data_IF_689453825534
#
_entry.id   IF_689453825534
#
_cell.length_a   1.000
_cell.length_b   1.000
_cell.length_c   1.000
_cell.angle_alpha   90.00
_cell.angle_beta   90.00
_cell.angle_gamma   90.00
#
_symmetry.space_group_name_H-M   'P 1'
#
loop_
_entity.id
_entity.type
_entity.pdbx_description
1 polymer ?
#
# COMPACT_ATOMS: atom_id res chain seq x y z
N UNK A 1 4.18 -10.73 -14.85
CA UNK A 1 3.28 -10.90 -14.32
C UNK A 1 3.63 -10.50 -13.28
N UNK A 2 2.80 -8.61 -12.67
CA UNK A 2 3.48 -8.04 -11.39
C UNK A 2 3.13 -8.78 -10.21
N UNK A 3 4.41 -9.06 -9.02
CA UNK A 3 4.33 -9.59 -8.11
C UNK A 3 3.98 -8.61 -7.01
N UNK A 4 2.84 -8.42 -6.15
CA UNK A 4 2.77 -7.77 -5.32
C UNK A 4 2.73 -8.05 -3.83
N UNK A 5 3.96 -7.21 -2.71
CA UNK A 5 3.95 -8.16 -1.27
C UNK A 5 3.87 -7.14 -0.53
N UNK A 6 3.41 -7.40 0.64
CA UNK A 6 3.32 -8.88 1.24
C UNK A 6 1.87 -9.18 0.81
N UNK A 7 2.07 -10.84 0.22
CA UNK A 7 0.38 -11.38 -0.25
C UNK A 7 0.01 -11.53 1.47
N UNK A 8 -1.64 -10.96 1.52
CA UNK A 8 -2.42 -10.78 2.31
C UNK A 8 -2.36 -12.27 2.75
N UNK A 9 -1.58 -12.59 3.91
CA UNK A 9 -2.38 -13.98 4.58
C UNK A 9 -3.55 -13.82 5.40
N UNK A 10 -3.99 -15.07 5.47
CA UNK A 10 -5.45 -15.20 6.24
C UNK A 10 -5.58 -15.02 7.62
N UNK A 11 -4.56 -14.35 8.54
CA UNK A 11 -4.13 -14.23 9.38
C UNK A 11 -4.61 -13.19 9.98
N UNK A 12 -5.28 -11.93 9.05
CA UNK A 12 -6.00 -10.86 9.34
C UNK A 12 -7.10 -10.16 8.46
N UNK A 13 -7.61 -11.53 8.02
CA UNK A 13 -9.38 -10.97 7.46
C UNK A 13 -10.38 -11.66 7.90
N UNK A 14 -11.30 -11.74 8.89
CA UNK A 14 -12.48 -12.31 9.12
C UNK A 14 -13.80 -11.29 8.28
N UNK A 15 -14.02 -12.08 7.68
CA UNK A 15 -15.44 -11.94 6.82
C UNK A 15 -16.21 -10.88 7.44
N UNK A 16 -16.58 -10.09 6.95
CA UNK A 16 -17.89 -9.14 7.17
C UNK A 16 -18.89 -9.88 7.30
N UNK A 17 -19.19 -11.15 6.80
CA UNK A 17 -20.34 -11.84 6.92
C UNK A 17 -20.42 -12.88 8.02
N UNK A 18 -19.44 -13.71 7.37
CA UNK A 18 -19.47 -15.22 8.27
C UNK A 18 -18.65 -15.15 9.55
N UNK A 19 -17.64 -14.15 9.67
CA UNK A 19 -16.61 -13.95 10.55
C UNK A 19 -15.39 -14.88 10.27
N UNK A 20 -15.34 -16.17 9.02
CA UNK A 20 -14.52 -16.98 8.64
C UNK A 20 -12.98 -16.15 8.34
N UNK A 21 -12.18 -16.90 8.27
CA UNK A 21 -10.67 -16.63 8.36
C UNK A 21 -9.90 -17.36 6.81
N UNK A 22 -10.81 -18.04 6.43
CA UNK A 22 -10.49 -18.56 4.95
C UNK A 22 -10.93 -17.82 3.98
N UNK A 23 -10.06 -16.75 3.59
CA UNK A 23 -10.23 -16.14 2.09
C UNK A 23 -8.83 -15.54 1.24
N UNK A 24 -9.52 -15.67 0.20
CA UNK A 24 -8.62 -15.44 -0.91
C UNK A 24 -8.48 -13.93 -1.26
N UNK A 25 -7.72 -13.37 -1.30
CA UNK A 25 -7.30 -12.63 -2.39
C UNK A 25 -7.61 -11.72 -3.54
N UNK A 26 -8.34 -11.77 -4.13
CA UNK A 26 -7.97 -11.92 -5.25
C UNK A 26 -8.00 -10.36 -6.27
N UNK A 27 -7.27 -9.22 -5.36
CA UNK A 27 -7.00 -7.95 -5.74
C UNK A 27 -6.54 -7.22 -4.86
N UNK A 28 -5.94 -5.74 -5.13
CA UNK A 28 -5.58 -4.97 -4.29
C UNK A 28 -6.45 -3.62 -5.40
N UNK A 29 -6.55 -2.52 -4.70
CA UNK A 29 -7.43 -1.56 -4.94
C UNK A 29 -6.99 -0.12 -4.03
N UNK A 30 -6.15 0.59 -4.63
CA UNK A 30 -5.81 1.95 -4.40
C UNK A 30 -6.98 2.78 -3.71
N UNK A 31 -6.92 3.49 -2.73
CA UNK A 31 -7.87 4.21 -1.95
C UNK A 31 -8.13 5.23 -1.31
N UNK A 32 -7.39 6.62 -1.66
CA UNK A 32 -6.88 7.29 -0.94
C UNK A 32 -6.23 7.04 0.46
N UNK A 33 -6.03 7.28 1.68
CA UNK A 33 -4.94 6.78 2.13
C UNK A 33 -5.43 5.65 2.63
N UNK A 34 -5.72 4.57 2.09
CA UNK A 34 -6.42 3.25 2.31
C UNK A 34 -5.89 2.12 1.05
N UNK A 35 -5.04 1.47 1.52
CA UNK A 35 -4.87 0.10 -0.16
C UNK A 35 -5.80 -1.04 0.51
N UNK A 36 -6.60 -1.37 -0.42
CA UNK A 36 -8.00 -2.48 0.32
C UNK A 36 -7.89 -3.44 -0.27
N UNK A 37 -7.77 -5.26 -0.31
CA UNK A 37 -7.84 -5.86 -1.10
C UNK A 37 -9.12 -6.18 -1.43
N UNK A 38 -9.81 -6.69 -2.44
CA UNK A 38 -10.49 -7.82 -2.83
C UNK A 38 -10.38 -8.94 -2.61
N UNK A 39 -11.33 -9.68 -1.41
CA UNK A 39 -10.91 -10.76 -0.79
C UNK A 39 -12.95 -11.76 -1.68
N UNK A 40 -12.79 -12.64 -1.43
CA UNK A 40 -14.01 -13.99 -1.79
C UNK A 40 -13.57 -14.84 -0.09
N UNK A 41 -15.16 -14.94 0.49
CA UNK A 41 -14.84 -15.74 1.74
C UNK A 41 -15.43 -16.92 1.04
N UNK A 42 -14.16 -17.92 1.32
CA UNK A 42 -14.18 -19.39 1.21
C UNK A 42 -15.38 -20.04 2.07
N UNK A 43 -15.93 -19.72 2.82
CA UNK A 43 -16.72 -20.15 4.05
C UNK A 43 -18.36 -19.77 3.80
N UNK A 44 -18.60 -18.52 2.99
CA UNK A 44 -19.82 -18.16 2.06
C UNK A 44 -20.24 -17.34 1.24
N UNK A 45 -19.00 -17.65 0.18
CA UNK A 45 -19.16 -17.02 -1.13
C UNK A 45 -19.16 -15.32 -1.21
N UNK A 46 -18.87 -15.08 -0.35
CA UNK A 46 -19.21 -13.44 -0.21
C UNK A 46 -18.09 -12.78 -0.55
N UNK A 47 -18.03 -11.73 -1.71
CA UNK A 47 -17.63 -10.79 -1.82
C UNK A 47 -17.16 -9.14 -0.72
N UNK A 48 -16.33 -9.41 -0.47
CA UNK A 48 -15.68 -8.37 0.54
C UNK A 48 -14.41 -7.38 0.16
N UNK A 49 -14.56 -6.39 0.89
CA UNK A 49 -13.03 -5.40 0.72
C UNK A 49 -12.42 -5.09 2.10
N UNK A 50 -10.95 -5.92 2.12
CA UNK A 50 -10.07 -5.47 3.66
C UNK A 50 -9.25 -4.77 3.41
N UNK A 51 -8.84 -3.66 4.26
CA UNK A 51 -7.96 -2.71 4.43
C UNK A 51 -6.77 -3.48 4.98
N UNK A 52 -5.64 -3.32 4.10
CA UNK A 52 -4.65 -3.79 4.26
C UNK A 52 -4.39 -3.08 5.81
N UNK A 53 -3.66 -3.13 6.69
CA UNK A 53 -3.81 -2.43 8.16
C UNK A 53 -2.71 -1.57 8.16
N UNK A 54 -3.89 -0.53 7.90
CA UNK A 54 -3.01 0.95 8.69
C UNK A 54 -3.11 0.57 9.68
N UNK A 55 -2.34 1.81 11.30
CA UNK A 55 -2.75 1.71 12.18
C UNK A 55 -3.15 3.20 12.43
N UNK A 56 -4.06 3.59 13.11
CA UNK A 56 -4.07 4.10 14.01
C UNK A 56 -4.46 4.71 15.47
N UNK A 57 -3.70 5.31 16.80
CA UNK A 57 -3.19 5.64 18.12
C UNK A 57 -3.41 3.73 18.41
N UNK A 58 -2.62 3.25 18.48
CA UNK A 58 -2.28 1.65 18.68
C UNK A 58 -2.95 0.67 18.45
N UNK A 59 -4.01 0.78 17.76
CA UNK A 59 -5.28 -0.29 16.98
C UNK A 59 -4.92 -0.29 15.54
N UNK A 60 -4.32 -1.46 15.12
CA UNK A 60 -4.33 -2.02 13.44
C UNK A 60 -6.15 -1.96 13.21
N UNK A 61 -6.41 -0.85 11.98
CA UNK A 61 -7.62 -0.53 11.41
C UNK A 61 -7.30 -1.72 10.71
N UNK A 62 -8.18 -2.87 10.65
CA UNK A 62 -8.92 -4.09 10.20
C UNK A 62 -9.92 -3.55 10.22
N UNK A 63 -10.84 -2.89 8.63
CA UNK A 63 -12.06 -2.61 8.32
C UNK A 63 -12.35 -3.57 7.29
N UNK A 64 -13.17 -4.48 7.38
CA UNK A 64 -13.66 -5.15 6.51
C UNK A 64 -15.03 -4.63 6.17
N UNK A 65 -15.75 -4.70 4.80
CA UNK A 65 -16.88 -4.58 4.33
C UNK A 65 -17.37 -5.38 2.95
N UNK A 66 -18.51 -5.77 3.06
CA UNK A 66 -18.86 -6.33 1.84
C UNK A 66 -19.12 -5.47 0.37
N UNK A 67 -19.00 -6.06 -0.97
CA UNK A 67 -19.28 -4.77 -1.82
C UNK A 67 -20.27 -4.31 -2.02
N UNK A 68 -21.37 -4.55 -1.55
CA UNK A 68 -22.89 -4.17 -1.50
C UNK A 68 -22.97 -2.88 -0.60
N UNK A 69 -21.74 -2.90 0.38
CA UNK A 69 -22.01 -2.01 1.71
C UNK A 69 -22.56 -2.35 2.88
N UNK A 70 -23.57 -3.49 2.68
CA UNK A 70 -24.51 -3.59 3.86
C UNK A 70 -23.92 -4.30 5.05
N UNK A 71 -22.54 -5.04 4.88
CA UNK A 71 -21.91 -5.54 6.51
C UNK A 71 -20.75 -4.57 6.44
N UNK A 72 -20.24 -4.28 7.51
CA UNK A 72 -19.17 -3.78 7.80
C UNK A 72 -18.48 -4.71 9.18
N UNK A 73 -16.93 -4.57 9.65
CA UNK A 73 -16.34 -5.11 10.51
C UNK A 73 -15.28 -3.85 10.78
N UNK A 74 -15.21 -3.47 11.88
CA UNK A 74 -14.02 -2.94 12.61
C UNK A 74 -13.79 -3.43 13.95
N UNK A 75 -12.58 -2.93 14.65
CA UNK A 75 -11.92 -3.10 15.51
C UNK A 75 -12.79 -2.29 16.76
N UNK A 76 -12.53 -1.49 16.71
CA UNK A 76 -12.94 0.09 18.09
C UNK A 76 -13.88 0.41 17.27
N UNK A 77 -15.17 1.39 18.10
CA UNK A 77 -15.80 2.22 17.55
C UNK A 77 -15.12 3.70 17.35
N UNK A 78 -14.07 4.06 17.68
CA UNK A 78 -13.27 5.01 16.85
C UNK A 78 -13.16 4.88 15.16
N UNK A 79 -13.03 3.66 15.02
CA UNK A 79 -12.78 3.20 13.17
C UNK A 79 -14.00 3.25 12.40
N UNK A 80 -15.39 3.39 13.36
CA UNK A 80 -16.59 3.17 12.83
C UNK A 80 -17.01 4.69 11.58
N UNK A 81 -16.15 5.56 11.50
CA UNK A 81 -16.32 6.87 11.05
C UNK A 81 -15.25 6.24 9.47
N UNK A 82 -14.14 5.85 9.69
CA UNK A 82 -13.31 5.31 8.73
C UNK A 82 -14.07 4.27 7.75
N UNK A 83 -14.33 3.29 8.78
CA UNK A 83 -14.95 2.10 7.90
C UNK A 83 -16.51 2.76 6.69
N UNK A 84 -17.19 3.63 7.44
CA UNK A 84 -18.48 4.01 6.78
C UNK A 84 -17.22 4.61 5.42
N UNK A 85 -16.66 6.13 5.58
CA UNK A 85 -15.98 6.98 5.02
C UNK A 85 -15.28 5.68 3.81
N UNK A 86 -14.63 5.04 3.70
CA UNK A 86 -13.73 3.97 3.16
C UNK A 86 -15.13 2.67 2.36
N UNK A 87 -16.04 2.79 2.85
CA UNK A 87 -17.21 2.22 2.07
C UNK A 87 -17.58 2.90 1.14
N UNK A 88 -17.63 4.24 1.24
CA UNK A 88 -18.71 4.97 0.61
C UNK A 88 -17.29 5.45 -0.67
N UNK A 89 -16.63 5.63 -0.52
CA UNK A 89 -15.44 6.04 -0.94
C UNK A 89 -14.82 4.48 -1.82
N UNK A 90 -14.97 4.06 -2.18
CA UNK A 90 -15.21 2.83 -2.61
C UNK A 90 -16.29 2.09 -3.66
N UNK A 91 -17.81 2.06 -2.92
CA UNK A 91 -19.21 2.24 -3.60
C UNK A 91 -19.96 3.28 -4.48
N UNK A 92 -19.24 4.33 -4.02
CA UNK A 92 -20.32 5.63 -4.39
C UNK A 92 -20.15 7.00 -4.72
N UNK A 93 -18.85 7.56 -4.19
CA UNK A 93 -17.83 8.86 -4.54
C UNK A 93 -16.42 8.27 -4.35
N UNK A 94 -16.11 9.47 -5.98
CA UNK A 94 -14.62 9.04 -6.10
C UNK A 94 -14.28 10.83 -5.67
N UNK A 95 -12.78 10.66 -5.23
CA UNK A 95 -11.96 12.11 -5.20
C UNK A 95 -11.06 11.78 -6.46
N UNK A 96 -11.16 12.82 -7.21
CA UNK A 96 -10.15 12.77 -8.39
C UNK A 96 -8.56 13.27 -8.11
N UNK A 97 -7.65 12.26 -8.12
CA UNK A 97 -6.39 12.63 -7.75
C UNK A 97 -5.48 12.57 -9.36
N UNK A 98 -4.34 13.82 -9.53
CA UNK A 98 -3.72 13.64 -10.17
C UNK A 98 -2.30 12.99 -9.61
N UNK A 99 -1.97 11.90 -10.24
CA UNK A 99 -0.58 11.38 -10.19
C UNK A 99 0.26 12.20 -10.86
N UNK A 100 1.68 13.01 -10.41
CA UNK A 100 3.01 13.52 -11.00
C UNK A 100 3.91 12.90 -10.52
N UNK A 101 4.88 12.38 -11.55
CA UNK A 101 6.00 11.33 -11.44
C UNK A 101 6.75 12.52 -11.04
N UNK A 102 7.76 12.46 -10.34
CA UNK A 102 9.05 13.21 -10.09
C UNK A 102 10.09 12.46 -9.86
N UNK A 103 11.43 12.79 -10.79
CA UNK A 103 12.70 11.97 -11.15
C UNK A 103 12.15 10.54 -10.94
N UNK A 104 11.64 10.59 -11.84
CA UNK A 104 11.18 8.71 -12.50
C UNK A 104 12.26 8.06 -12.81
N UNK A 105 12.46 6.82 -12.20
CA UNK A 105 13.74 5.96 -12.60
C UNK A 105 13.28 4.87 -13.01
N UNK A 106 14.39 4.20 -13.12
CA UNK A 106 14.50 2.61 -14.14
C UNK A 106 15.37 1.55 -12.89
N UNK A 107 14.41 0.78 -12.14
CA UNK A 107 14.66 -0.19 -11.58
C UNK A 107 13.79 -1.17 -11.50
N UNK A 108 14.47 -2.67 -11.39
CA UNK A 108 13.45 -3.96 -11.27
C UNK A 108 12.54 -4.16 -10.65
N UNK A 109 13.00 -4.00 -9.19
CA UNK A 109 12.44 -3.83 -7.95
C UNK A 109 11.85 -2.64 -7.58
N UNK A 110 10.56 -2.71 -7.53
CA UNK A 110 10.40 -1.21 -6.65
C UNK A 110 9.60 -1.76 -5.09
N UNK A 111 10.34 -1.33 -3.88
CA UNK A 111 9.54 -0.83 -2.49
C UNK A 111 8.61 0.62 -2.98
N UNK A 112 7.39 0.33 -2.64
CA UNK A 112 6.41 1.35 -2.87
C UNK A 112 6.31 1.55 -1.29
N UNK A 113 6.36 2.97 -0.87
CA UNK A 113 5.95 3.35 0.69
C UNK A 113 5.29 4.75 0.41
N UNK A 114 3.91 4.55 0.97
CA UNK A 114 2.60 5.10 0.50
C UNK A 114 1.80 5.60 1.65
N UNK A 115 1.90 7.25 1.95
CA UNK A 115 1.42 7.70 3.06
C UNK A 115 0.67 8.98 2.97
N UNK A 116 -0.66 9.06 2.32
CA UNK A 116 -1.16 9.93 2.19
C UNK A 116 -2.10 10.91 3.55
N UNK A 117 -1.12 11.07 4.26
CA UNK A 117 -1.08 12.32 5.41
C UNK A 117 -1.22 13.77 4.76
N UNK A 118 -2.22 14.36 5.68
CA UNK A 118 -2.19 15.91 5.17
C UNK A 118 -1.37 16.36 7.10
N UNK A 119 -0.74 15.82 7.51
CA UNK A 119 0.06 15.93 8.96
C UNK A 119 1.16 16.41 8.38
N UNK A 120 2.33 17.21 8.70
CA UNK A 120 3.04 16.99 8.12
C UNK A 120 4.59 16.82 8.82
N UNK A 121 4.25 16.50 10.30
CA UNK A 121 5.18 15.65 11.16
C UNK A 121 5.02 14.54 10.56
N UNK A 122 3.88 13.94 10.76
CA UNK A 122 3.43 12.46 10.57
C UNK A 122 4.37 12.14 9.04
N UNK A 123 4.50 13.06 7.96
CA UNK A 123 5.36 13.19 6.75
C UNK A 123 6.61 12.68 6.78
N UNK A 124 7.24 13.46 7.67
CA UNK A 124 8.49 13.57 8.11
C UNK A 124 9.00 12.15 8.38
N UNK A 125 8.52 12.43 9.97
CA UNK A 125 8.87 10.61 10.33
C UNK A 125 8.54 9.62 9.53
N UNK A 126 7.91 9.76 8.65
CA UNK A 126 7.70 8.50 7.27
C UNK A 126 9.04 8.31 6.57
N UNK A 127 9.20 9.45 5.70
CA UNK A 127 10.37 9.59 4.96
C UNK A 127 11.54 9.68 5.91
N UNK A 128 11.77 9.85 7.28
CA UNK A 128 12.89 9.45 8.00
C UNK A 128 13.43 7.86 8.01
N UNK A 129 12.30 7.15 8.10
CA UNK A 129 12.04 5.47 7.94
C UNK A 129 12.59 4.80 6.46
N UNK A 130 12.74 5.90 5.80
CA UNK A 130 12.83 5.14 4.48
C UNK A 130 14.85 5.17 4.42
N UNK A 131 15.09 3.81 3.82
CA UNK A 131 16.28 3.20 4.19
C UNK A 131 17.31 4.45 2.72
N UNK A 132 18.54 4.29 3.74
CA UNK A 132 19.31 5.55 2.73
C UNK A 132 20.69 4.77 1.90
N UNK A 133 20.48 3.45 1.90
CA UNK A 133 20.93 2.34 1.66
C UNK A 133 20.15 2.25 -0.04
N UNK A 134 21.00 2.04 -0.81
CA UNK A 134 20.67 1.62 -2.74
C UNK A 134 21.02 0.39 -2.59
N UNK A 135 20.56 -0.36 -3.28
CA UNK A 135 20.93 -1.50 -3.95
C UNK A 135 20.88 -1.77 -5.64
N UNK A 136 21.54 -2.44 -6.15
CA UNK A 136 21.88 -2.03 -7.95
C UNK A 136 20.59 -2.13 -8.56
N UNK A 137 19.98 -3.20 -8.26
CA UNK A 137 18.51 -3.28 -8.94
C UNK A 137 17.27 -2.95 -8.74
N UNK A 138 17.18 -2.35 -7.34
CA UNK A 138 16.21 -2.10 -6.48
C UNK A 138 15.78 -1.03 -6.00
N UNK A 139 14.65 -0.12 -6.00
CA UNK A 139 14.53 1.55 -6.04
C UNK A 139 13.53 1.49 -4.72
N UNK A 140 13.22 3.02 -4.46
CA UNK A 140 12.28 3.42 -3.67
C UNK A 140 10.89 4.40 -4.22
N UNK A 141 9.82 3.74 -4.54
CA UNK A 141 8.96 4.85 -4.57
C UNK A 141 8.31 4.92 -3.59
N UNK A 142 8.18 6.71 -3.40
CA UNK A 142 7.00 7.44 -2.11
C UNK A 142 6.43 8.09 -3.07
N UNK A 143 4.93 7.56 -2.25
CA UNK A 143 3.43 8.35 -2.47
C UNK A 143 3.26 9.05 -1.59
N UNK A 144 2.98 10.55 -2.05
CA UNK A 144 2.66 11.74 -0.78
C UNK A 144 1.70 12.46 -1.33
N UNK A 145 1.42 13.05 -1.09
CA UNK A 145 1.05 14.54 -1.29
C UNK A 145 1.26 15.43 -1.95
N UNK A 146 1.51 16.17 -3.22
CA UNK A 146 2.14 17.38 -3.60
C UNK A 146 2.19 18.13 -2.95
N UNK A 147 1.91 19.10 -2.04
CA UNK A 147 2.49 19.57 -0.99
C UNK A 147 3.21 19.51 0.20
N UNK A 148 3.56 18.43 0.16
CA UNK A 148 4.90 17.49 0.77
C UNK A 148 5.95 17.26 0.02
N UNK A 149 5.89 17.16 -1.31
CA UNK A 149 7.10 17.00 -2.09
C UNK A 149 8.48 17.11 -2.00
N UNK A 150 8.41 18.42 -1.02
CA UNK A 150 9.30 19.20 -0.69
C UNK A 150 10.36 18.76 0.49
N UNK A 151 9.67 17.89 1.07
CA UNK A 151 10.26 16.91 2.55
C UNK A 151 11.09 15.80 1.98
N UNK A 152 11.08 15.60 0.80
CA UNK A 152 12.15 14.56 0.32
C UNK A 152 13.13 15.01 -0.56
N UNK A 153 14.12 15.07 0.05
CA UNK A 153 15.63 15.67 -0.45
C UNK A 153 16.23 14.73 -1.38
N UNK A 154 16.03 13.47 -1.32
CA UNK A 154 16.78 12.46 -1.68
C UNK A 154 17.06 12.14 -3.38
N UNK A 155 18.08 12.06 -4.11
CA UNK A 155 18.09 11.66 -5.37
C UNK A 155 17.52 10.51 -6.18
N UNK A 156 17.91 9.62 -5.05
CA UNK A 156 17.74 7.63 -5.34
C UNK A 156 16.40 7.70 -5.12
N UNK A 157 15.34 8.63 -5.12
CA UNK A 157 13.92 7.99 -4.72
C UNK A 157 13.02 8.64 -6.00
N UNK A 158 12.40 7.73 -6.08
CA UNK A 158 11.05 8.71 -7.19
C UNK A 158 9.68 8.53 -6.46
N UNK A 159 9.28 9.69 -6.81
CA UNK A 159 8.75 10.55 -5.62
C UNK A 159 7.36 10.40 -6.55
N UNK A 160 5.56 10.07 -6.42
CA UNK A 160 4.48 9.81 -6.58
C UNK A 160 3.86 10.97 -5.95
N UNK A 161 3.81 12.52 -6.27
CA UNK A 161 3.16 13.43 -5.56
C UNK A 161 1.75 13.42 -6.38
N UNK A 162 0.59 13.40 -5.30
CA UNK A 162 -0.84 13.16 -5.55
C UNK A 162 -1.08 14.45 -4.81
N UNK A 163 -1.87 15.39 -6.38
CA UNK A 163 -2.52 16.18 -6.21
C UNK A 163 -4.27 16.02 -5.82
N UNK A 164 -5.21 16.12 -4.74
CA UNK A 164 -5.98 16.25 -4.63
C UNK A 164 -6.78 17.25 -5.81
N UNK A 165 -7.67 16.72 -6.73
CA UNK A 165 -8.35 18.28 -7.04
C UNK A 165 -10.16 18.39 -6.51
N UNK A 166 -9.84 19.64 -6.84
CA UNK A 166 -10.80 20.42 -5.86
C UNK A 166 -12.68 20.45 -6.67
N UNK A 167 -12.60 20.12 -7.23
CA UNK A 167 -13.68 19.85 -8.24
C UNK A 167 -14.25 18.90 -8.71
N UNK A 168 -15.23 18.75 -7.98
CA UNK A 168 -16.08 16.64 -8.61
C UNK A 168 -16.49 16.91 -9.86
N UNK A 169 -15.99 15.76 -9.99
CA UNK A 169 -15.95 15.47 -12.06
C UNK A 169 -16.41 13.84 -11.76
N UNK A 170 -17.52 13.34 -12.55
CA UNK A 170 -17.38 11.77 -12.41
C UNK A 170 -16.74 10.79 -13.02
N UNK A 171 -15.84 10.82 -12.00
CA UNK A 171 -14.77 9.40 -11.82
C UNK A 171 -15.15 8.41 -10.83
N UNK A 172 -14.46 7.64 -10.51
CA UNK A 172 -14.24 6.34 -9.89
C UNK A 172 -13.32 6.04 -9.33
N UNK A 173 -13.13 5.38 -8.10
CA UNK A 173 -11.61 5.29 -6.76
C UNK A 173 -11.43 4.06 -8.03
N UNK A 174 -11.69 3.69 -8.74
CA UNK A 174 -11.21 2.77 -9.96
C UNK A 174 -10.39 3.40 -10.77
N UNK A 175 -10.39 4.71 -11.04
CA UNK A 175 -9.54 5.34 -12.26
C UNK A 175 -8.17 5.76 -11.84
N UNK A 176 -8.14 6.16 -9.97
CA UNK A 176 -7.40 6.37 -9.31
C UNK A 176 -6.36 5.07 -9.42
N UNK A 177 -6.73 3.80 -8.71
CA UNK A 177 -6.12 2.62 -8.91
C UNK A 177 -5.58 2.17 -10.28
N UNK A 178 -6.63 2.45 -11.24
CA UNK A 178 -5.94 1.97 -12.67
C UNK A 178 -4.90 2.94 -12.56
N UNK A 179 -4.53 4.42 -12.63
CA UNK A 179 -3.73 5.03 -12.71
C UNK A 179 -2.33 4.52 -11.80
N UNK A 180 -2.36 4.46 -10.80
CA UNK A 180 -1.44 3.78 -10.00
C UNK A 180 -1.04 2.55 -10.90
N UNK A 181 -1.76 1.61 -11.13
CA UNK A 181 -1.58 0.30 -11.68
C UNK A 181 -0.83 0.69 -12.83
N UNK A 182 -1.40 1.68 -13.83
CA UNK A 182 -0.38 1.80 -15.08
C UNK A 182 1.08 1.86 -15.05
N UNK A 183 1.47 2.75 -14.24
CA UNK A 183 3.22 2.82 -13.69
C UNK A 183 3.61 1.79 -12.96
N UNK A 184 2.57 0.90 -12.72
CA UNK A 184 3.09 -0.48 -11.91
C UNK A 184 4.10 -1.59 -13.54
N UNK A 185 3.42 -1.10 -14.45
CA UNK A 185 3.56 -2.12 -15.41
C UNK A 185 5.46 -1.53 -15.94
N UNK A 186 5.65 -0.66 -15.23
CA UNK A 186 7.25 -0.33 -15.38
C UNK A 186 8.56 -1.39 -14.51
N UNK A 187 7.85 -2.24 -13.67
CA UNK A 187 8.66 -3.17 -12.66
C UNK A 187 8.36 -4.65 -12.80
N UNK A 188 9.45 -5.36 -12.52
CA UNK A 188 8.86 -6.46 -12.91
C UNK A 188 8.50 -7.54 -10.79
N UNK A 189 8.50 -6.53 -10.35
CA UNK A 189 8.07 -6.97 -8.59
C UNK A 189 7.74 -5.52 -8.13
N UNK A 190 6.31 -5.34 -7.11
CA UNK A 190 6.53 -4.39 -5.76
C UNK A 190 5.95 -4.96 -4.69
N UNK A 191 7.18 -4.46 -3.66
CA UNK A 191 7.00 -4.39 -2.90
C UNK A 191 6.23 -3.52 -1.50
N UNK A 192 5.23 -3.79 -1.47
CA UNK A 192 4.57 -3.09 -0.67
C UNK A 192 5.09 -3.04 0.82
N UNK A 193 5.59 -1.76 1.16
CA UNK A 193 6.23 -1.69 2.59
C UNK A 193 5.45 -1.70 3.36
N UNK A 194 5.25 -3.19 4.47
CA UNK A 194 4.30 -3.52 5.53
C UNK A 194 4.77 -2.89 6.83
N UNK A 195 4.67 -1.47 6.68
CA UNK A 195 4.79 -0.44 8.05
C UNK A 195 3.83 -0.81 8.31
N UNK A 196 2.87 -1.66 9.14
CA UNK A 196 2.43 -1.60 10.37
C UNK A 196 3.09 -0.58 11.51
N UNK A 197 2.06 0.58 11.66
CA UNK A 197 2.16 1.56 12.59
C UNK A 197 1.11 2.61 13.54
N UNK A 198 1.76 2.43 14.86
CA UNK A 198 1.57 3.68 15.91
C UNK A 198 2.15 4.49 15.34
N UNK A 199 1.84 5.20 14.50
CA UNK A 199 2.89 6.72 13.77
C UNK A 199 3.82 6.53 13.44
N UNK A 200 4.44 5.39 13.11
CA UNK A 200 6.07 4.91 12.10
C UNK A 200 7.27 4.19 13.24
N UNK A 201 7.81 3.15 13.15
CA UNK A 201 7.68 2.13 12.01
C UNK A 201 7.69 0.66 13.09
N UNK A 202 6.85 -0.72 12.36
CA UNK A 202 7.11 -1.71 12.09
C UNK A 202 7.95 -2.06 11.23
N UNK A 203 9.30 -2.60 11.73
CA UNK A 203 10.15 -3.60 10.76
C UNK A 203 9.87 -4.73 10.87
N UNK A 204 10.29 -5.06 9.70
CA UNK A 204 9.89 -6.85 9.33
C UNK A 204 11.65 -7.00 8.34
N UNK A 205 12.65 -7.16 8.90
CA UNK A 205 14.21 -7.29 7.73
C UNK A 205 13.70 -8.77 7.08
N UNK A 206 12.79 -8.60 5.93
CA UNK A 206 12.64 -10.04 4.98
C UNK A 206 14.66 -10.45 4.69
N UNK A 207 15.44 -11.01 5.51
CA UNK A 207 17.10 -10.95 5.32
C UNK A 207 16.78 -12.58 4.33
N UNK A 208 16.16 -12.66 3.31
CA UNK A 208 16.07 -13.65 2.18
C UNK A 208 17.13 -14.01 1.47
N UNK A 209 17.92 -14.76 2.03
CA UNK A 209 18.98 -15.68 1.25
C UNK A 209 19.34 -15.24 -0.33
N UNK A 210 19.83 -14.87 -0.48
CA UNK A 210 21.09 -14.75 -1.37
C UNK A 210 21.60 -15.80 -1.58
N UNK A 211 21.41 -17.21 -1.99
CA UNK A 211 22.24 -18.48 -2.00
C UNK A 211 23.57 -18.55 -2.25
N UNK A 212 24.61 -18.09 -1.41
CA UNK A 212 26.03 -18.08 -2.03
C UNK A 212 25.77 -19.72 -2.24
N UNK A 213 25.96 -19.99 -3.87
CA UNK A 213 26.55 -21.01 -4.18
C UNK A 213 27.18 -20.79 -5.61
N UNK A 214 28.36 -20.93 -6.26
CA UNK A 214 28.96 -20.74 -7.30
C UNK A 214 28.84 -19.22 -8.16
N UNK A 215 30.05 -18.48 -8.30
CA UNK A 215 31.08 -18.63 -8.90
C UNK A 215 31.79 -17.94 -7.76
N UNK A 216 32.99 -17.85 -7.65
CA UNK A 216 34.48 -16.91 -7.64
C UNK A 216 35.38 -18.16 -7.19
N UNK A 217 36.14 -18.68 -8.31
CA UNK A 217 37.37 -18.98 -8.39
C UNK A 217 38.42 -18.08 -8.28
N UNK A 218 39.40 -18.36 -6.78
CA UNK A 218 40.16 -17.90 -7.01
C UNK A 218 41.43 -18.51 -6.51
N UNK A 219 42.57 -18.99 -7.97
CA UNK A 219 43.64 -19.32 -7.27
C UNK A 219 44.33 -18.22 -6.58
N UNK A 220 45.01 -18.52 -5.73
CA UNK A 220 45.88 -17.52 -4.94
C UNK A 220 47.08 -18.94 -4.57
N UNK A 221 48.15 -18.86 -5.31
CA UNK A 221 49.64 -19.06 -4.95
C UNK A 221 50.31 -18.91 -3.69
N UNK A 222 50.66 -19.57 -2.56
CA UNK A 222 51.98 -19.29 -2.44
C UNK A 222 53.01 -20.71 -2.16
#
# INVERSE_FOLDING_TARGET
MIEIYPKLTSSFSKCPACGCQLSTPSGLLFAEKHIVADVLCSCCDVEYYHSYPAKDNNDPISIAFTKDGKQVKYKTDSNKWEARYLSELVNKNSIKYRIKIINKKSFNIAHLYYCLSENAETIQAFISKIPKETFLDQGFIIVIFEQFKHLISRNNIEIWSIQKLTKPIPTTSYDYDQSIKKEFKRFDKILLANQLIDQQVISLYFKLRYWIKKKINLKIWA
#
